data_IF_075441158274
#
_entry.id   IF_075441158274
#
_cell.length_a   1.000
_cell.length_b   1.000
_cell.length_c   1.000
_cell.angle_alpha   90.00
_cell.angle_beta   90.00
_cell.angle_gamma   90.00
#
_symmetry.space_group_name_H-M   'P 1'
#
loop_
_entity.id
_entity.type
_entity.pdbx_description
1 polymer ?
#
# COMPACT_ATOMS: atom_id res chain seq x y z
N UNK A 1 58.21 -20.27 -63.45
CA UNK A 1 57.54 -20.01 -64.59
C UNK A 1 56.89 -18.73 -64.39
N UNK A 2 57.01 -17.66 -64.43
CA UNK A 2 55.95 -16.78 -64.91
C UNK A 2 54.69 -17.13 -65.15
N UNK A 3 54.18 -16.00 -64.92
CA UNK A 3 54.08 -14.69 -65.54
C UNK A 3 53.17 -13.16 -64.46
N UNK A 4 53.61 -12.55 -64.48
CA UNK A 4 53.41 -11.06 -63.87
C UNK A 4 52.12 -11.04 -64.91
N UNK A 5 50.93 -9.96 -64.35
CA UNK A 5 50.36 -8.81 -65.45
C UNK A 5 49.82 -7.90 -63.51
N UNK A 6 50.59 -6.51 -64.07
CA UNK A 6 50.73 -4.95 -63.78
C UNK A 6 48.84 -4.71 -64.06
N UNK A 7 48.55 -4.07 -63.34
CA UNK A 7 47.15 -2.79 -63.84
C UNK A 7 47.50 -2.01 -62.97
N UNK A 8 47.80 -0.72 -63.04
CA UNK A 8 48.07 0.20 -61.71
C UNK A 8 47.04 1.08 -61.30
N UNK A 9 47.46 2.35 -60.55
CA UNK A 9 46.70 3.09 -59.52
C UNK A 9 45.84 3.65 -59.86
N UNK A 10 44.52 3.45 -59.03
CA UNK A 10 43.36 4.84 -59.62
C UNK A 10 42.83 5.26 -58.20
N UNK A 11 43.55 6.83 -57.85
CA UNK A 11 43.43 7.52 -56.78
C UNK A 11 42.10 7.71 -55.71
N UNK A 12 42.22 8.83 -54.72
CA UNK A 12 41.63 8.42 -53.16
C UNK A 12 40.48 9.63 -53.66
N UNK A 13 38.90 8.63 -53.49
CA UNK A 13 37.65 9.60 -53.25
C UNK A 13 37.32 9.60 -51.63
N UNK A 14 38.03 10.46 -51.07
CA UNK A 14 37.96 10.83 -49.55
C UNK A 14 36.33 11.30 -49.59
N UNK A 15 35.50 10.25 -48.99
CA UNK A 15 33.98 10.64 -48.46
C UNK A 15 33.39 10.70 -47.05
N UNK A 16 34.50 11.62 -46.08
CA UNK A 16 34.03 11.92 -44.88
C UNK A 16 32.78 11.45 -44.14
N UNK A 17 32.13 10.61 -44.35
CA UNK A 17 31.09 10.63 -43.21
C UNK A 17 31.39 10.43 -41.86
N UNK A 18 31.16 12.07 -41.12
CA UNK A 18 31.18 11.87 -39.57
C UNK A 18 30.23 11.92 -39.39
N UNK A 19 29.77 10.20 -39.06
CA UNK A 19 28.81 9.34 -38.14
C UNK A 19 28.96 10.37 -36.54
N UNK A 20 28.27 10.92 -36.03
CA UNK A 20 28.29 11.59 -34.78
C UNK A 20 26.94 10.82 -34.36
N UNK A 21 27.66 9.76 -33.79
CA UNK A 21 27.73 8.70 -33.00
C UNK A 21 26.76 9.61 -31.79
N UNK A 22 25.46 9.84 -31.50
CA UNK A 22 25.13 10.49 -30.46
C UNK A 22 24.76 9.10 -29.60
N UNK A 23 25.61 8.98 -28.78
CA UNK A 23 25.28 8.16 -27.50
C UNK A 23 24.19 8.15 -26.49
N UNK A 24 23.03 7.47 -27.42
CA UNK A 24 22.06 8.04 -26.34
C UNK A 24 22.08 6.74 -25.45
N UNK A 25 22.26 7.73 -24.14
CA UNK A 25 22.37 6.80 -22.62
C UNK A 25 21.00 5.61 -22.60
N UNK A 26 21.45 4.61 -22.66
CA UNK A 26 20.18 3.79 -22.62
C UNK A 26 20.09 3.78 -20.82
N UNK A 27 18.91 4.58 -20.64
CA UNK A 27 18.17 4.43 -19.49
C UNK A 27 17.86 3.10 -19.04
N UNK A 28 18.75 2.26 -18.62
CA UNK A 28 18.37 0.75 -18.36
C UNK A 28 17.31 1.01 -16.70
N UNK A 29 16.58 0.82 -17.55
CA UNK A 29 14.98 0.58 -16.68
C UNK A 29 14.98 -0.34 -16.03
N UNK A 30 14.40 -0.30 -14.01
CA UNK A 30 14.37 -1.42 -13.51
C UNK A 30 13.64 -2.42 -13.96
N UNK A 31 14.49 -3.06 -13.79
CA UNK A 31 14.17 -5.05 -14.35
C UNK A 31 13.86 -6.09 -12.95
N UNK A 32 12.69 -6.00 -12.64
CA UNK A 32 12.67 -7.25 -11.87
C UNK A 32 13.18 -8.11 -11.64
N UNK A 33 12.93 -8.72 -13.41
CA UNK A 33 13.18 -10.47 -12.88
C UNK A 33 15.03 -10.15 -13.12
N UNK A 34 15.56 -9.45 -12.91
CA UNK A 34 16.81 -9.28 -12.77
C UNK A 34 16.89 -9.23 -11.50
N UNK A 35 15.98 -8.84 -10.10
CA UNK A 35 16.19 -8.51 -9.23
C UNK A 35 16.54 -9.47 -8.17
N UNK A 36 17.97 -10.18 -7.89
CA UNK A 36 18.32 -10.91 -6.89
C UNK A 36 17.99 -10.84 -5.43
N UNK A 37 17.99 -9.91 -4.99
CA UNK A 37 17.26 -9.42 -3.57
C UNK A 37 15.82 -9.74 -3.25
N UNK A 38 15.07 -10.34 -4.28
CA UNK A 38 13.73 -10.60 -3.79
C UNK A 38 14.37 -12.16 -3.49
N UNK A 39 13.68 -12.37 -2.74
CA UNK A 39 13.42 -13.40 -1.70
C UNK A 39 12.63 -15.01 -2.82
N UNK A 40 12.70 -15.69 -3.00
CA UNK A 40 12.17 -16.52 -4.26
C UNK A 40 10.65 -16.93 -3.71
N UNK A 41 10.40 -17.11 -2.42
CA UNK A 41 9.05 -17.83 -1.80
C UNK A 41 7.87 -16.20 -2.16
N UNK A 42 8.59 -15.11 -1.95
CA UNK A 42 8.04 -13.87 -2.25
C UNK A 42 7.32 -12.80 -3.65
N UNK A 43 8.51 -13.67 -5.00
CA UNK A 43 8.11 -13.25 -5.97
C UNK A 43 6.96 -13.74 -6.71
N UNK A 44 6.09 -14.70 -6.11
CA UNK A 44 4.28 -15.35 -6.25
C UNK A 44 3.89 -13.75 -6.24
N UNK A 45 3.57 -13.05 -5.13
CA UNK A 45 3.17 -11.69 -5.22
C UNK A 45 3.36 -10.76 -5.76
N UNK A 46 4.18 -10.63 -7.25
CA UNK A 46 4.63 -9.69 -8.15
C UNK A 46 4.28 -10.24 -9.30
N UNK A 47 3.00 -8.97 -9.94
CA UNK A 47 2.27 -9.27 -10.83
C UNK A 47 3.33 -9.22 -12.31
N UNK A 48 2.65 -10.48 -12.98
CA UNK A 48 3.59 -10.61 -13.60
C UNK A 48 2.87 -9.17 -15.54
N UNK A 49 1.85 -8.94 -15.32
CA UNK A 49 1.35 -8.00 -16.06
C UNK A 49 0.18 -7.55 -15.51
N UNK A 50 -0.62 -6.21 -16.19
CA UNK A 50 -1.47 -5.51 -15.21
C UNK A 50 -1.95 -4.55 -16.12
N UNK A 51 -3.74 -4.40 -16.12
CA UNK A 51 -4.52 -3.41 -16.72
C UNK A 51 -4.23 -2.10 -16.28
N UNK A 52 -4.10 -0.98 -16.26
CA UNK A 52 -3.74 0.28 -15.89
C UNK A 52 -4.39 1.44 -15.87
N UNK A 53 -5.04 2.40 -15.56
CA UNK A 53 -6.08 3.13 -15.82
C UNK A 53 -5.42 4.37 -16.84
N UNK A 54 -6.17 4.47 -17.93
CA UNK A 54 -6.36 5.52 -18.92
C UNK A 54 -5.84 6.73 -18.39
N UNK A 55 -5.03 7.41 -18.97
CA UNK A 55 -4.49 8.99 -18.32
C UNK A 55 -3.59 9.40 -17.41
N UNK A 56 -3.20 7.78 -16.79
CA UNK A 56 -2.45 8.17 -15.48
C UNK A 56 -1.09 7.15 -16.29
N UNK A 57 0.28 7.85 -16.15
CA UNK A 57 1.51 7.77 -16.31
C UNK A 57 2.63 7.47 -14.95
N UNK A 58 3.69 6.75 -14.92
CA UNK A 58 4.49 6.85 -13.83
C UNK A 58 5.96 6.58 -14.13
N UNK A 59 6.54 6.70 -13.02
CA UNK A 59 7.98 6.45 -13.48
C UNK A 59 8.88 6.30 -12.08
N UNK A 60 10.10 5.53 -12.03
CA UNK A 60 10.54 5.46 -10.96
C UNK A 60 12.20 5.79 -12.17
N UNK A 61 12.81 6.58 -10.98
CA UNK A 61 13.92 7.10 -11.35
C UNK A 61 14.67 6.82 -9.93
N UNK A 62 16.24 6.80 -10.57
CA UNK A 62 17.55 6.55 -9.29
C UNK A 62 18.42 7.76 -8.84
N UNK A 63 17.77 8.38 -8.13
CA UNK A 63 18.17 9.48 -7.33
C UNK A 63 19.85 9.63 -6.60
N UNK A 64 19.96 8.68 -5.74
CA UNK A 64 20.56 8.44 -4.60
C UNK A 64 20.28 9.23 -3.41
N UNK A 65 19.20 9.25 -3.34
CA UNK A 65 18.35 10.12 -1.89
C UNK A 65 19.72 9.38 -0.69
N UNK A 66 19.50 7.83 -0.32
CA UNK A 66 19.82 7.46 0.81
C UNK A 66 21.74 6.93 -0.15
N UNK A 67 22.73 7.88 0.61
CA UNK A 67 24.38 7.17 0.10
C UNK A 67 24.37 6.06 -0.29
N UNK A 68 23.97 5.02 0.59
CA UNK A 68 24.10 3.66 -0.03
C UNK A 68 23.24 3.16 -0.95
N UNK A 69 22.09 3.90 -1.50
CA UNK A 69 21.58 3.44 -2.44
C UNK A 69 21.98 3.60 -3.61
N UNK A 70 22.84 3.09 -4.76
CA UNK A 70 23.54 2.99 -5.97
C UNK A 70 22.95 2.72 -6.72
N UNK A 71 22.29 1.64 -6.77
CA UNK A 71 21.40 0.84 -7.59
C UNK A 71 19.60 1.72 -7.88
N UNK A 72 18.95 1.41 -6.94
CA UNK A 72 17.56 1.25 -6.93
C UNK A 72 16.53 2.68 -7.73
N UNK A 73 15.74 2.29 -8.35
CA UNK A 73 14.64 3.79 -8.26
C UNK A 73 14.42 4.11 -6.88
N UNK A 74 14.29 5.38 -6.10
CA UNK A 74 13.65 5.82 -4.97
C UNK A 74 13.97 7.29 -5.01
N UNK A 75 13.11 7.70 -6.56
CA UNK A 75 12.12 8.65 -6.81
C UNK A 75 10.45 8.30 -7.52
N UNK A 76 9.37 7.97 -6.92
CA UNK A 76 8.41 7.56 -7.90
C UNK A 76 7.48 9.31 -8.48
N UNK A 77 7.60 8.89 -9.76
CA UNK A 77 6.67 10.26 -10.06
C UNK A 77 4.92 9.18 -11.01
N UNK A 78 3.81 10.19 -10.20
CA UNK A 78 2.58 9.09 -10.70
C UNK A 78 1.65 10.66 -11.40
N UNK A 79 1.69 10.56 -12.34
CA UNK A 79 1.18 12.02 -13.24
C UNK A 79 -0.30 11.32 -13.78
N UNK A 80 -1.16 12.19 -13.97
CA UNK A 80 -2.27 12.28 -14.62
C UNK A 80 -2.26 13.11 -16.02
N UNK A 81 -2.14 12.79 -17.06
CA UNK A 81 -2.52 13.65 -18.73
C UNK A 81 -2.89 15.27 -18.62
N UNK A 82 -3.82 14.69 -17.56
CA UNK A 82 -5.15 16.01 -17.21
C UNK A 82 -5.61 15.87 -15.80
N UNK A 83 -5.80 17.22 -15.41
CA UNK A 83 -5.97 16.96 -13.75
C UNK A 83 -7.00 16.27 -13.51
N UNK A 84 -7.20 15.69 -12.64
CA UNK A 84 -7.87 14.93 -12.08
C UNK A 84 -9.21 15.48 -11.74
N UNK A 85 -10.20 14.65 -11.83
CA UNK A 85 -11.73 14.67 -11.65
C UNK A 85 -12.04 15.19 -10.40
N UNK A 86 -11.35 14.13 -9.10
CA UNK A 86 -11.65 14.53 -7.77
C UNK A 86 -9.96 13.55 -7.56
N UNK A 87 -9.75 14.00 -6.28
CA UNK A 87 -8.59 12.87 -5.17
C UNK A 87 -8.82 13.55 -4.15
N UNK A 88 -8.72 12.27 -3.28
CA UNK A 88 -8.74 12.43 -1.83
C UNK A 88 -7.61 11.74 -1.44
N UNK A 89 -7.26 12.14 -0.17
CA UNK A 89 -5.99 11.44 0.76
C UNK A 89 -6.35 11.43 2.58
N UNK A 90 -5.84 9.94 3.40
CA UNK A 90 -5.95 10.11 4.56
C UNK A 90 -4.38 10.14 4.88
N UNK A 91 -4.06 10.55 6.17
CA UNK A 91 -3.34 10.40 6.98
C UNK A 91 -2.68 10.27 8.13
N UNK A 92 -1.49 10.15 8.35
CA UNK A 92 -1.32 10.03 10.13
C UNK A 92 -2.07 10.54 10.90
N UNK A 93 -1.95 10.30 12.06
CA UNK A 93 -2.82 10.62 13.48
C UNK A 93 -1.57 11.38 13.92
N UNK A 94 -0.65 10.40 13.79
CA UNK A 94 0.75 10.88 14.45
C UNK A 94 1.08 12.26 15.17
N UNK A 95 1.22 12.65 16.20
CA UNK A 95 1.61 14.50 16.56
C UNK A 95 3.12 14.90 15.46
N UNK A 96 3.61 13.69 15.57
CA UNK A 96 4.82 14.59 14.62
C UNK A 96 4.84 14.16 13.45
N UNK A 97 4.11 14.94 12.80
CA UNK A 97 3.36 14.60 11.09
C UNK A 97 4.11 15.24 10.74
N UNK A 98 5.33 14.42 9.25
CA UNK A 98 6.21 14.90 8.46
C UNK A 98 5.93 16.08 7.48
N UNK A 99 7.25 16.56 7.32
CA UNK A 99 6.89 17.97 5.96
C UNK A 99 5.69 18.04 4.98
N UNK A 100 6.02 16.39 4.10
CA UNK A 100 5.06 16.07 3.16
C UNK A 100 3.71 15.56 3.62
N UNK A 101 3.52 15.33 4.57
CA UNK A 101 2.24 14.89 5.15
C UNK A 101 1.47 16.31 5.57
N UNK A 102 2.40 17.60 5.81
CA UNK A 102 1.19 18.72 6.25
C UNK A 102 1.25 19.52 4.54
N UNK A 103 2.32 19.79 3.67
CA UNK A 103 2.15 20.24 2.47
C UNK A 103 0.92 19.55 1.54
N UNK A 104 1.00 18.14 1.35
CA UNK A 104 -0.05 17.44 0.91
C UNK A 104 -1.34 17.90 1.21
N UNK A 105 -1.77 17.66 2.31
CA UNK A 105 -2.76 18.07 3.45
C UNK A 105 -3.69 19.54 2.57
N UNK A 106 -2.56 20.20 3.48
CA UNK A 106 -3.13 21.97 2.62
C UNK A 106 -2.85 21.86 0.92
N UNK A 107 -1.97 21.45 0.48
CA UNK A 107 -2.66 21.39 -1.30
C UNK A 107 -4.30 20.60 -1.44
N UNK A 108 -4.90 19.80 -0.82
CA UNK A 108 -6.12 19.17 -1.12
C UNK A 108 -6.78 20.08 -0.52
N UNK A 109 -6.99 20.51 0.43
CA UNK A 109 -7.47 21.55 1.60
C UNK A 109 -7.53 22.88 0.27
N UNK A 110 -6.67 23.84 0.02
CA UNK A 110 -6.41 24.76 -1.10
C UNK A 110 -7.29 24.11 -2.36
N UNK A 111 -7.36 22.93 -2.56
CA UNK A 111 -7.80 22.45 -4.09
C UNK A 111 -8.83 21.58 -4.00
N UNK A 112 -9.84 21.87 -2.52
CA UNK A 112 -10.98 20.86 -2.19
C UNK A 112 -10.97 19.66 -2.65
N UNK A 113 -10.10 19.16 -3.20
CA UNK A 113 -10.08 17.66 -3.77
C UNK A 113 -10.01 17.90 -5.16
N UNK A 114 -9.76 18.74 -6.02
CA UNK A 114 -10.14 18.64 -7.54
C UNK A 114 -8.70 19.45 -7.97
N UNK A 115 -8.89 18.78 -9.02
CA UNK A 115 -7.64 19.46 -9.87
C UNK A 115 -5.66 18.85 -9.40
N UNK A 116 -6.02 18.01 -8.77
CA UNK A 116 -4.77 17.00 -8.52
C UNK A 116 -4.69 16.21 -9.79
N UNK A 117 -2.91 16.74 -9.79
CA UNK A 117 -2.36 16.29 -11.04
C UNK A 117 -1.38 14.81 -11.01
N UNK A 118 -0.69 15.10 -9.95
CA UNK A 118 0.56 14.44 -9.69
C UNK A 118 0.69 14.02 -8.33
N UNK A 119 1.11 12.69 -8.13
CA UNK A 119 2.16 12.55 -6.59
C UNK A 119 3.58 11.90 -6.88
N UNK A 120 4.20 12.60 -6.20
CA UNK A 120 5.66 12.76 -6.25
C UNK A 120 6.35 12.22 -4.83
N UNK A 121 6.87 11.26 -4.67
CA UNK A 121 7.66 10.61 -3.28
C UNK A 121 8.75 10.00 -3.64
N UNK A 122 9.74 10.21 -2.56
CA UNK A 122 10.91 10.00 -2.61
C UNK A 122 10.90 8.64 -1.77
N UNK A 123 11.82 8.17 -1.73
CA UNK A 123 12.69 6.92 -0.34
C UNK A 123 13.41 7.29 -0.13
N UNK A 124 14.36 6.47 1.14
CA UNK A 124 15.48 7.12 1.94
C UNK A 124 15.82 7.54 2.84
N UNK A 125 14.81 8.44 2.94
CA UNK A 125 14.60 9.91 4.24
C UNK A 125 13.44 10.56 3.63
N UNK A 126 12.84 10.29 5.20
CA UNK A 126 11.29 10.56 5.52
C UNK A 126 10.80 11.85 5.36
N UNK A 127 11.53 12.86 5.50
CA UNK A 127 11.96 14.53 5.76
C UNK A 127 10.99 14.82 7.34
N UNK A 128 11.14 13.85 8.37
CA UNK A 128 10.22 13.85 9.03
C UNK A 128 11.02 14.67 10.17
N UNK A 129 10.39 15.61 11.64
CA UNK A 129 11.04 16.17 12.00
C UNK A 129 12.52 17.46 11.43
N UNK A 130 12.00 17.68 10.53
CA UNK A 130 12.96 18.15 9.58
C UNK A 130 12.78 20.07 9.98
N UNK A 131 12.21 20.35 10.62
CA UNK A 131 11.62 21.85 10.70
C UNK A 131 10.99 22.75 9.68
N UNK A 132 11.52 24.27 9.70
CA UNK A 132 10.89 24.76 8.47
C UNK A 132 11.75 24.62 7.32
N UNK A 133 12.57 24.02 6.99
CA UNK A 133 13.37 23.77 5.94
C UNK A 133 12.86 22.33 5.38
N UNK A 134 12.39 21.37 5.94
CA UNK A 134 11.54 20.41 5.12
C UNK A 134 10.61 20.49 4.29
N UNK A 135 9.79 21.68 5.20
CA UNK A 135 8.56 22.38 4.32
C UNK A 135 9.03 22.83 3.54
N UNK A 136 9.90 23.35 3.46
CA UNK A 136 10.86 24.37 2.22
C UNK A 136 11.34 23.03 1.35
N UNK A 137 11.16 22.07 1.69
CA UNK A 137 12.17 20.93 0.47
C UNK A 137 10.96 20.23 0.17
N UNK A 138 9.78 19.49 0.68
CA UNK A 138 8.50 19.30 0.54
C UNK A 138 8.06 20.10 -0.67
N UNK A 139 7.74 21.95 -0.58
CA UNK A 139 7.45 22.62 -0.97
C UNK A 139 8.08 22.68 -2.32
N UNK A 140 9.37 22.17 -2.56
CA UNK A 140 9.68 22.54 -3.46
C UNK A 140 10.10 21.30 -4.39
N UNK A 141 10.12 20.33 -4.11
CA UNK A 141 9.52 18.65 -4.72
C UNK A 141 8.12 19.07 -5.66
N UNK A 142 6.65 19.33 -5.14
CA UNK A 142 5.85 19.52 -5.63
C UNK A 142 5.78 20.84 -6.42
N UNK A 143 6.26 21.98 -6.45
CA UNK A 143 6.41 23.31 -6.95
C UNK A 143 7.67 22.92 -8.65
N UNK A 144 8.17 21.78 -8.65
CA UNK A 144 9.42 21.32 -9.75
C UNK A 144 8.26 20.68 -10.12
N UNK A 145 7.29 19.63 -10.07
CA UNK A 145 6.75 18.65 -10.49
C UNK A 145 5.73 19.71 -11.34
N UNK A 146 4.80 20.44 -10.83
CA UNK A 146 4.23 21.37 -11.20
C UNK A 146 4.24 22.23 -12.58
N UNK A 147 5.90 22.70 -11.91
CA UNK A 147 6.53 23.51 -13.41
C UNK A 147 6.84 22.24 -14.49
N UNK A 148 7.25 21.02 -14.57
CA UNK A 148 7.38 20.36 -15.85
C UNK A 148 5.91 19.47 -16.24
N UNK A 149 4.84 20.03 -15.30
CA UNK A 149 3.14 19.80 -15.51
C UNK A 149 2.87 21.09 -16.75
N UNK A 150 3.42 22.07 -16.44
CA UNK A 150 3.03 23.64 -17.04
C UNK A 150 1.93 23.98 -16.51
N UNK A 151 1.77 23.83 -15.15
CA UNK A 151 1.05 24.71 -14.28
C UNK A 151 2.04 25.65 -12.83
N UNK A 152 1.07 26.90 -12.97
CA UNK A 152 1.15 27.52 -11.75
C UNK A 152 0.52 27.29 -10.71
N UNK A 153 -0.25 26.45 -11.13
CA UNK A 153 -1.35 26.23 -9.25
C UNK A 153 -0.67 24.83 -8.63
N UNK A 154 -0.93 24.53 -7.54
CA UNK A 154 -0.26 23.62 -6.54
C UNK A 154 -1.18 22.66 -6.88
N UNK A 155 -0.52 21.41 -7.75
CA UNK A 155 -1.67 20.15 -8.67
C UNK A 155 -0.68 19.04 -8.07
N UNK A 156 0.31 19.49 -7.08
CA UNK A 156 0.68 17.91 -6.95
C UNK A 156 1.04 17.64 -5.53
N UNK A 157 0.63 16.20 -5.20
CA UNK A 157 0.94 15.65 -3.58
C UNK A 157 2.46 15.14 -3.64
N UNK A 158 3.28 15.47 -2.31
CA UNK A 158 4.65 15.08 -1.66
C UNK A 158 4.17 13.92 -0.72
N UNK A 159 5.07 13.11 -1.03
CA UNK A 159 5.08 11.85 0.14
C UNK A 159 6.60 11.57 0.19
N UNK A 160 7.21 11.14 1.06
CA UNK A 160 8.69 10.88 1.37
C UNK A 160 8.48 9.65 2.53
N UNK A 161 9.43 8.63 2.74
CA UNK A 161 9.54 7.58 3.48
C UNK A 161 11.31 7.41 3.84
N UNK A 162 11.44 6.93 4.87
CA UNK A 162 12.70 6.36 5.24
C UNK A 162 13.27 6.70 6.52
N UNK A 163 14.54 7.15 6.53
CA UNK A 163 15.16 8.00 7.88
C UNK A 163 14.55 9.45 8.34
N UNK A 164 14.14 9.51 9.76
CA UNK A 164 13.46 10.18 10.83
C UNK A 164 14.83 11.03 10.89
N UNK A 165 14.40 12.83 10.61
CA UNK A 165 15.61 13.39 11.19
C UNK A 165 16.90 13.75 10.28
N UNK A 166 16.88 13.99 9.27
CA UNK A 166 17.40 13.93 8.41
C UNK A 166 17.17 14.67 7.04
N UNK A 167 17.51 16.02 6.77
CA UNK A 167 17.35 17.21 5.78
C UNK A 167 17.40 16.28 4.48
N UNK A 168 16.51 16.26 3.55
CA UNK A 168 16.53 15.82 2.04
C UNK A 168 17.83 16.24 1.47
N UNK A 169 18.22 15.59 0.29
CA UNK A 169 19.58 16.38 -0.69
C UNK A 169 18.68 16.84 -1.70
N UNK A 170 18.06 17.67 -1.56
CA UNK A 170 16.81 18.48 -2.22
C UNK A 170 17.48 18.59 -3.55
N UNK A 171 18.81 19.50 -3.93
CA UNK A 171 18.87 19.68 -4.93
C UNK A 171 19.24 18.95 -5.79
N UNK A 172 19.86 17.75 -5.25
CA UNK A 172 19.37 15.73 -6.45
C UNK A 172 18.33 15.37 -6.65
N UNK A 173 17.41 15.81 -5.90
CA UNK A 173 15.71 15.42 -6.34
C UNK A 173 15.36 16.15 -7.07
N UNK A 174 15.22 17.45 -7.16
CA UNK A 174 14.91 18.50 -7.80
C UNK A 174 15.43 18.37 -9.35
N UNK A 175 16.81 18.40 -10.04
CA UNK A 175 17.53 17.88 -10.55
C UNK A 175 17.35 16.86 -11.30
N UNK A 176 16.81 16.30 -10.75
CA UNK A 176 15.71 14.67 -11.25
C UNK A 176 14.63 14.33 -11.39
N UNK A 177 13.49 15.45 -10.99
CA UNK A 177 12.05 15.15 -11.54
C UNK A 177 11.97 15.30 -12.70
N UNK A 178 12.95 16.45 -13.60
CA UNK A 178 12.48 16.67 -14.95
C UNK A 178 12.91 15.31 -15.71
N UNK A 179 13.75 14.70 -15.28
CA UNK A 179 13.95 13.53 -16.20
C UNK A 179 13.29 12.29 -15.54
N UNK A 180 12.40 12.31 -14.65
CA UNK A 180 11.44 11.40 -13.75
C UNK A 180 10.69 11.84 -14.89
N UNK A 181 9.81 13.36 -14.85
CA UNK A 181 8.66 13.32 -15.78
C UNK A 181 8.89 12.83 -17.01
N UNK A 182 10.21 13.30 -17.50
CA UNK A 182 10.03 12.81 -19.53
C UNK A 182 10.37 11.45 -19.75
N UNK A 183 9.94 10.48 -18.43
CA UNK A 183 10.27 9.34 -18.48
C UNK A 183 8.89 8.15 -18.17
N UNK A 184 7.89 9.26 -17.63
CA UNK A 184 6.16 9.06 -17.47
C UNK A 184 5.99 8.03 -18.66
N UNK A 185 5.44 6.71 -18.74
CA UNK A 185 4.74 5.61 -18.86
C UNK A 185 3.88 5.11 -18.21
N UNK A 186 2.80 4.27 -19.48
CA UNK A 186 1.68 3.80 -18.72
C UNK A 186 1.66 2.12 -18.86
N UNK A 187 3.14 1.66 -18.77
CA UNK A 187 3.55 0.17 -19.37
C UNK A 187 3.82 -0.57 -17.67
N UNK A 188 3.66 -1.69 -17.81
CA UNK A 188 3.65 -2.77 -16.84
C UNK A 188 5.29 -2.36 -15.69
N UNK A 189 6.42 -2.57 -16.48
CA UNK A 189 7.41 -2.12 -16.17
C UNK A 189 7.61 -0.90 -15.75
N UNK A 190 6.97 0.35 -15.98
CA UNK A 190 7.23 1.60 -15.53
C UNK A 190 6.21 1.60 -13.85
N UNK A 191 5.12 0.70 -13.83
CA UNK A 191 4.23 0.62 -12.58
C UNK A 191 5.06 -0.24 -11.69
N UNK A 192 5.77 -0.84 -12.19
CA UNK A 192 6.83 -1.81 -11.10
C UNK A 192 8.39 -1.04 -10.98
N UNK A 193 8.54 -0.31 -11.61
CA UNK A 193 9.85 0.32 -11.02
C UNK A 193 9.16 1.23 -10.33
N UNK A 194 7.96 2.05 -10.38
CA UNK A 194 7.69 2.78 -9.73
C UNK A 194 7.29 2.49 -8.46
N UNK A 195 6.63 1.46 -8.37
CA UNK A 195 6.20 0.72 -7.08
C UNK A 195 7.45 0.10 -6.57
N UNK A 196 8.90 0.09 -6.78
CA UNK A 196 9.96 -0.27 -5.97
C UNK A 196 10.87 1.06 -6.10
N UNK A 197 10.32 2.09 -6.56
CA UNK A 197 10.71 3.36 -6.24
C UNK A 197 10.79 4.01 -4.61
N UNK A 198 9.14 3.79 -4.19
CA UNK A 198 8.74 3.87 -2.94
C UNK A 198 9.02 2.69 -1.59
N UNK A 199 10.30 1.44 -2.10
CA UNK A 199 10.42 0.65 -1.09
C UNK A 199 11.51 1.17 -0.38
N UNK A 200 11.82 0.47 1.13
CA UNK A 200 12.59 0.89 2.22
C UNK A 200 13.48 -0.29 2.24
N UNK A 201 12.40 -0.81 3.50
CA UNK A 201 12.89 -2.57 4.24
C UNK A 201 12.17 -3.37 3.07
N UNK A 202 11.35 -3.19 2.55
CA UNK A 202 10.18 -4.02 1.50
C UNK A 202 11.56 -5.09 0.87
N UNK A 203 10.83 -5.52 1.17
CA UNK A 203 11.51 -7.03 -0.08
C UNK A 203 11.39 -7.28 -1.64
N UNK A 204 10.06 -7.02 -1.55
CA UNK A 204 9.37 -7.07 -3.37
C UNK A 204 8.27 -5.68 -2.90
N UNK A 205 8.07 -5.15 -4.29
CA UNK A 205 7.40 -3.73 -4.73
C UNK A 205 5.57 -4.63 -4.74
N UNK A 206 5.21 -3.58 -3.81
CA UNK A 206 3.41 -4.40 -3.92
C UNK A 206 2.71 -3.19 -4.62
N UNK A 207 1.90 -3.88 -5.73
CA UNK A 207 1.71 -3.42 -7.35
C UNK A 207 0.60 -4.44 -7.42
N UNK A 208 -0.80 -3.51 -7.74
CA UNK A 208 -2.18 -4.50 -8.29
C UNK A 208 -2.66 -3.36 -9.12
N UNK A 209 -3.36 -4.17 -10.22
CA UNK A 209 -4.67 -3.55 -10.92
C UNK A 209 -5.47 -4.62 -11.17
N UNK A 210 -7.16 -4.21 -11.36
CA UNK A 210 -7.99 -4.83 -12.21
C UNK A 210 -8.57 -3.67 -12.79
N UNK A 211 -9.51 -4.43 -12.91
CA UNK A 211 -10.69 -3.99 -14.20
C UNK A 211 -12.31 -4.08 -13.43
N UNK A 212 -13.15 -2.96 -13.65
CA UNK A 212 -14.31 -2.81 -13.24
C UNK A 212 -15.69 -2.69 -13.70
N UNK A 213 -16.60 -2.71 -13.90
CA UNK A 213 -17.73 -1.97 -14.53
C UNK A 213 -18.85 -1.11 -13.47
N UNK A 214 -19.36 -0.37 -13.89
CA UNK A 214 -20.39 0.25 -12.76
C UNK A 214 -22.17 -0.02 -13.80
N UNK A 215 -22.26 0.23 -12.83
CA UNK A 215 -24.21 -0.44 -13.18
C UNK A 215 -24.56 0.44 -14.01
N UNK A 216 -24.46 1.81 -13.82
CA UNK A 216 -24.98 3.04 -15.32
C UNK A 216 -24.26 3.07 -16.31
N UNK A 217 -23.14 2.09 -16.18
CA UNK A 217 -22.03 2.15 -17.35
C UNK A 217 -21.50 1.32 -18.29
N UNK A 218 -22.92 0.03 -18.34
CA UNK A 218 -22.64 -1.41 -18.36
C UNK A 218 -21.51 -1.72 -20.00
N UNK A 219 -21.59 -0.47 -20.49
CA UNK A 219 -20.51 -0.91 -21.80
C UNK A 219 -18.95 -0.38 -21.06
N UNK A 220 -19.02 0.15 -20.06
CA UNK A 220 -17.55 0.86 -19.91
C UNK A 220 -16.91 -0.16 -19.29
N UNK A 221 -15.60 -0.41 -19.54
CA UNK A 221 -14.61 -0.92 -18.89
C UNK A 221 -13.94 0.04 -17.92
N UNK A 222 -13.89 0.15 -16.58
CA UNK A 222 -12.82 0.76 -15.75
C UNK A 222 -12.10 0.22 -15.56
N UNK A 223 -10.55 1.21 -14.91
CA UNK A 223 -9.10 0.65 -14.39
C UNK A 223 -9.01 1.26 -13.37
N UNK A 224 -8.37 0.04 -12.13
CA UNK A 224 -8.22 0.46 -10.53
C UNK A 224 -6.04 0.23 -10.79
N UNK A 225 -5.57 0.85 -10.17
CA UNK A 225 -4.26 0.17 -10.22
C UNK A 225 -4.06 1.29 -8.85
N UNK A 226 -3.31 0.33 -8.29
CA UNK A 226 -2.11 1.05 -6.47
C UNK A 226 -1.09 -0.03 -6.25
N UNK A 227 0.10 0.99 -5.91
CA UNK A 227 1.01 0.38 -5.14
C UNK A 227 0.89 1.12 -3.46
N UNK A 228 1.81 0.26 -2.77
CA UNK A 228 1.74 0.33 -1.59
C UNK A 228 3.31 0.14 -1.44
N UNK A 229 3.97 0.70 0.18
CA UNK A 229 5.15 0.01 0.79
C UNK A 229 4.89 0.11 2.31
N UNK A 230 6.17 -1.19 2.63
CA UNK A 230 5.55 -1.01 4.07
C UNK A 230 6.05 -2.51 4.63
N UNK A 231 7.45 -2.65 5.84
CA UNK A 231 7.40 -3.81 6.05
C UNK A 231 8.33 -3.72 7.30
N UNK A 232 8.22 -2.67 8.16
CA UNK A 232 8.16 -2.25 9.52
C UNK A 232 7.25 -1.07 9.81
N UNK A 233 7.31 -0.65 11.39
CA UNK A 233 6.56 0.84 11.45
C UNK A 233 5.27 0.79 11.37
N UNK A 234 4.65 -0.19 11.07
CA UNK A 234 3.18 -0.77 10.64
C UNK A 234 2.22 -1.11 11.67
N UNK A 235 1.60 0.01 12.24
CA UNK A 235 0.16 -0.08 12.88
C UNK A 235 -0.89 0.98 12.50
N UNK A 236 -1.61 1.02 11.78
CA UNK A 236 -2.23 1.97 11.01
C UNK A 236 -3.71 2.84 12.20
N UNK A 237 -3.49 3.76 12.55
CA UNK A 237 -4.13 4.93 13.11
C UNK A 237 -4.87 5.91 11.83
N UNK A 238 -5.75 5.40 11.02
CA UNK A 238 -5.79 6.27 10.11
C UNK A 238 -4.64 6.59 8.92
N UNK A 239 -3.79 5.63 9.21
CA UNK A 239 -2.99 5.03 7.80
C UNK A 239 -1.42 5.31 8.16
N UNK A 240 -1.11 3.81 7.98
CA UNK A 240 0.61 3.57 8.38
C UNK A 240 1.59 3.55 7.20
N UNK A 241 1.57 4.11 6.24
CA UNK A 241 2.21 3.58 4.83
C UNK A 241 1.97 4.60 3.85
N UNK A 242 2.80 4.26 2.53
CA UNK A 242 2.54 4.92 1.85
C UNK A 242 2.04 4.45 0.57
N UNK A 243 0.86 4.62 0.09
CA UNK A 243 0.23 3.95 -1.34
C UNK A 243 -0.44 5.39 -1.93
N UNK A 244 -0.53 4.72 -3.45
CA UNK A 244 -1.32 5.67 -4.28
C UNK A 244 -2.29 4.81 -4.53
N UNK A 245 -3.54 5.00 -5.30
CA UNK A 245 -4.67 4.39 -6.28
C UNK A 245 -4.94 5.13 -7.15
N UNK A 246 -5.03 4.88 -8.12
CA UNK A 246 -5.84 5.41 -9.38
C UNK A 246 -6.26 4.67 -10.33
N UNK A 247 -7.58 5.83 -10.30
CA UNK A 247 -8.69 5.06 -11.19
C UNK A 247 -8.79 5.99 -12.70
N UNK A 248 -9.52 5.26 -13.75
CA UNK A 248 -9.91 6.29 -15.06
C UNK A 248 -11.01 6.03 -14.48
N UNK A 249 -12.14 5.66 -14.19
CA UNK A 249 -13.63 6.24 -13.31
C UNK A 249 -13.77 7.46 -13.11
N UNK A 250 -15.16 8.32 -13.89
CA UNK A 250 -15.61 9.85 -13.51
C UNK A 250 -15.70 9.61 -12.15
N UNK A 251 -15.16 10.03 -10.62
CA UNK A 251 -15.90 10.15 -9.71
C UNK A 251 -15.67 11.71 -9.10
N UNK A 252 -16.78 12.12 -8.31
CA UNK A 252 -17.10 13.15 -8.00
C UNK A 252 -16.20 13.76 -6.95
N UNK A 253 -16.00 15.26 -6.52
CA UNK A 253 -14.82 15.10 -5.34
C UNK A 253 -15.89 14.81 -4.07
N UNK A 254 -17.28 14.53 -3.53
CA UNK A 254 -17.50 14.55 -2.27
C UNK A 254 -17.86 13.18 -2.34
N UNK A 255 -17.72 12.17 -3.46
CA UNK A 255 -17.60 10.80 -3.17
C UNK A 255 -16.30 10.63 -2.27
N UNK A 256 -15.47 11.06 -3.19
CA UNK A 256 -13.89 10.50 -2.75
C UNK A 256 -13.64 10.01 -1.49
N UNK A 257 -13.44 11.24 -0.62
CA UNK A 257 -12.70 11.22 0.66
C UNK A 257 -14.15 9.79 1.39
N UNK A 258 -15.14 10.36 1.21
CA UNK A 258 -15.63 8.90 1.83
C UNK A 258 -15.54 7.38 0.98
N UNK A 259 -15.49 7.40 0.27
CA UNK A 259 -15.16 6.02 -0.70
C UNK A 259 -13.92 5.90 -0.39
N UNK A 260 -12.92 6.71 0.08
CA UNK A 260 -11.57 6.04 0.48
C UNK A 260 -11.27 6.11 2.07
N UNK A 261 -11.95 7.03 2.81
CA UNK A 261 -12.15 6.22 4.44
C UNK A 261 -13.09 4.68 4.69
N UNK A 262 -14.03 4.88 3.99
CA UNK A 262 -14.75 3.43 4.60
C UNK A 262 -13.66 2.01 3.69
N UNK A 263 -13.21 2.14 2.39
CA UNK A 263 -11.84 1.54 2.03
C UNK A 263 -11.27 1.44 2.81
N UNK A 264 -10.43 2.18 3.49
CA UNK A 264 -8.78 2.23 3.95
C UNK A 264 -9.40 1.80 5.88
N UNK A 265 -10.63 2.03 6.32
CA UNK A 265 -10.96 1.56 7.40
C UNK A 265 -10.98 0.06 8.01
N UNK A 266 -11.85 -0.57 6.58
CA UNK A 266 -11.28 -1.80 6.21
C UNK A 266 -10.65 -2.85 5.62
N UNK A 267 -9.10 -2.34 5.38
CA UNK A 267 -8.32 -2.19 4.76
C UNK A 267 -6.82 -1.81 5.63
N UNK A 268 -6.67 -0.94 5.23
CA UNK A 268 -5.19 -0.48 5.45
C UNK A 268 -5.00 0.11 7.15
N UNK A 269 -5.95 0.29 7.41
CA UNK A 269 -6.39 0.12 9.04
C UNK A 269 -6.92 -0.87 9.86
N UNK A 270 -6.70 -1.96 9.20
CA UNK A 270 -6.85 -3.35 10.07
C UNK A 270 -6.12 -4.21 9.59
N UNK A 271 -4.58 -3.85 9.92
CA UNK A 271 -3.45 -4.61 9.75
C UNK A 271 -2.58 -3.87 10.52
N UNK A 272 -1.63 -4.65 11.11
CA UNK A 272 -0.36 -4.73 11.88
C UNK A 272 0.59 -5.78 11.59
N UNK A 273 1.81 -5.06 12.11
CA UNK A 273 3.21 -6.05 11.73
C UNK A 273 3.95 -5.55 13.46
N UNK A 274 4.20 -4.16 13.75
CA UNK A 274 4.74 -4.26 15.00
C UNK A 274 3.77 -3.57 15.93
N UNK A 275 2.95 -2.98 15.58
CA UNK A 275 2.07 -2.23 16.17
C UNK A 275 2.86 -0.62 16.25
N UNK A 276 3.31 -0.05 15.82
CA UNK A 276 4.09 1.37 15.63
C UNK A 276 3.06 2.30 14.57
N UNK A 277 3.03 3.18 14.60
CA UNK A 277 2.64 4.55 13.89
C UNK A 277 3.36 4.90 13.35
N UNK A 278 3.88 5.16 12.00
CA UNK A 278 4.74 6.16 11.37
C UNK A 278 4.48 7.86 11.34
N UNK A 279 5.23 8.40 10.84
CA UNK A 279 5.40 10.22 10.70
C UNK A 279 4.92 10.74 9.56
N UNK A 280 4.75 9.60 8.79
CA UNK A 280 4.66 10.06 7.28
C UNK A 280 3.19 9.47 6.16
N UNK A 281 2.72 8.17 7.09
CA UNK A 281 1.73 7.83 6.19
C UNK A 281 0.50 8.28 5.58
N UNK A 282 0.12 8.20 4.19
CA UNK A 282 -0.41 8.66 3.72
C UNK A 282 -1.15 7.60 2.37
N UNK A 283 -2.36 7.49 2.28
CA UNK A 283 -2.93 6.86 1.66
C UNK A 283 -3.41 8.29 0.12
N UNK A 284 -3.36 8.02 -0.78
CA UNK A 284 -3.88 9.14 -1.95
C UNK A 284 -4.87 8.26 -2.67
N UNK A 285 -5.93 8.83 -3.28
CA UNK A 285 -6.90 8.23 -4.24
C UNK A 285 -6.59 9.22 -5.10
N UNK A 286 -6.72 9.05 -6.51
CA UNK A 286 -6.91 9.70 -7.81
C UNK A 286 -8.13 9.30 -8.79
N UNK A 287 -8.88 10.05 -9.08
CA UNK A 287 -9.51 9.63 -10.41
C UNK A 287 -9.45 11.02 -11.32
N UNK A 288 -9.12 10.34 -12.91
CA UNK A 288 -9.29 11.56 -13.39
C UNK A 288 -10.62 11.35 -14.88
N UNK A 289 -11.22 10.29 -14.87
CA UNK A 289 -12.31 10.34 -15.44
C UNK A 289 -11.96 9.81 -17.09
N UNK A 290 -10.88 9.63 -17.25
CA UNK A 290 -10.31 9.59 -18.64
C UNK A 290 -10.97 8.20 -19.40
N UNK A 291 -11.60 7.43 -18.59
CA UNK A 291 -12.71 6.34 -19.30
C UNK A 291 -13.88 6.86 -20.25
N UNK A 292 -14.66 7.72 -19.03
CA UNK A 292 -15.82 8.40 -19.27
C UNK A 292 -16.82 7.69 -18.82
N UNK A 293 -18.31 7.86 -18.93
CA UNK A 293 -19.22 7.61 -18.16
C UNK A 293 -20.01 8.81 -17.27
N UNK A 294 -20.76 8.52 -16.40
CA UNK A 294 -21.40 8.63 -15.07
C UNK A 294 -20.78 8.99 -14.44
N UNK A 295 -20.41 10.55 -14.00
CA UNK A 295 -19.65 10.65 -12.76
C UNK A 295 -20.39 9.69 -11.36
N UNK A 296 -19.63 9.29 -10.64
CA UNK A 296 -19.77 8.82 -9.04
C UNK A 296 -20.28 9.73 -8.19
N UNK A 297 -21.16 9.98 -7.80
CA UNK A 297 -21.93 10.75 -6.85
C UNK A 297 -22.11 10.30 -5.27
N UNK A 298 -21.15 11.20 -4.25
CA UNK A 298 -21.78 10.80 -2.81
C UNK A 298 -23.50 11.09 -2.63
N UNK A 299 -23.90 9.96 -2.08
CA UNK A 299 -25.42 10.00 -1.33
C UNK A 299 -25.73 11.46 -0.66
N UNK A 300 -26.67 12.40 -1.32
CA UNK A 300 -26.64 13.55 -0.80
C UNK A 300 -27.17 14.26 0.44
N UNK A 301 -27.34 12.63 1.59
CA UNK A 301 -27.62 12.87 2.90
C UNK A 301 -27.72 10.85 3.40
N UNK A 302 -27.17 10.88 4.76
CA UNK A 302 -27.33 9.76 5.16
C UNK A 302 -28.76 8.94 5.25
N UNK A 303 -29.90 9.53 4.98
CA UNK A 303 -31.17 9.08 4.60
C UNK A 303 -31.19 8.69 2.94
N UNK A 304 -30.49 9.25 2.21
CA UNK A 304 -30.83 9.09 0.60
C UNK A 304 -30.14 7.65 0.58
N UNK A 305 -30.80 6.91 -0.16
CA UNK A 305 -29.99 5.89 -0.69
C UNK A 305 -29.17 6.03 -1.62
N UNK A 306 -28.06 4.95 -1.37
CA UNK A 306 -26.72 5.34 -1.85
C UNK A 306 -26.88 4.54 -4.05
N UNK A 307 -26.52 5.45 -4.45
CA UNK A 307 -26.39 5.04 -5.55
C UNK A 307 -25.85 3.47 -6.34
N UNK A 308 -26.43 3.12 -7.11
CA UNK A 308 -25.87 1.46 -7.35
C UNK A 308 -24.34 1.62 -7.69
N UNK A 309 -24.10 3.05 -8.68
CA UNK A 309 -22.80 3.01 -8.69
C UNK A 309 -22.03 3.39 -7.82
N UNK A 310 -21.80 3.94 -6.85
CA UNK A 310 -21.45 4.33 -5.53
C UNK A 310 -20.95 3.04 -4.50
N UNK A 311 -22.33 1.97 -4.23
CA UNK A 311 -22.00 0.92 -3.40
C UNK A 311 -21.39 -0.01 -4.34
N UNK A 312 -21.23 -0.17 -5.47
CA UNK A 312 -20.10 -1.25 -6.65
C UNK A 312 -18.95 -0.33 -6.30
N UNK A 313 -18.50 0.95 -6.69
CA UNK A 313 -17.10 1.05 -6.87
C UNK A 313 -16.42 1.45 -5.07
N UNK A 314 -17.46 1.67 -3.83
CA UNK A 314 -17.44 1.29 -2.60
C UNK A 314 -16.64 -0.15 -2.76
N UNK A 315 -17.56 -1.21 -2.97
CA UNK A 315 -17.28 -2.52 -2.98
C UNK A 315 -15.75 -2.62 -3.57
N UNK A 316 -15.72 -1.90 -4.57
CA UNK A 316 -14.31 -2.86 -5.84
C UNK A 316 -13.17 -1.70 -4.75
N UNK A 317 -13.69 -1.14 -4.42
CA UNK A 317 -12.55 -0.19 -3.95
C UNK A 317 -11.78 -0.28 -2.32
N UNK A 318 -12.74 -1.53 -1.20
CA UNK A 318 -12.78 -1.69 -0.57
C UNK A 318 -11.98 -2.92 -0.43
N UNK A 319 -12.55 -4.03 -1.97
CA UNK A 319 -11.79 -5.14 -1.87
C UNK A 319 -10.35 -4.99 -2.28
N UNK A 320 -9.96 -4.23 -3.03
CA UNK A 320 -8.46 -3.59 -4.02
C UNK A 320 -7.64 -3.67 -2.62
N UNK A 321 -7.79 -2.29 -1.87
CA UNK A 321 -7.72 -1.65 -0.55
C UNK A 321 -7.13 -2.80 0.09
N UNK A 322 -7.70 -4.11 0.21
CA UNK A 322 -7.49 -5.03 1.36
C UNK A 322 -6.40 -6.20 0.54
N UNK A 323 -6.81 -6.04 -0.80
CA UNK A 323 -5.90 -7.35 -1.05
C UNK A 323 -4.39 -6.27 -1.10
N UNK A 324 -4.88 -4.75 -1.66
CA UNK A 324 -3.19 -4.31 -1.43
C UNK A 324 -1.83 -3.95 0.08
N UNK A 325 -3.30 -4.08 1.04
CA UNK A 325 -3.05 -4.05 2.54
C UNK A 325 -2.53 -5.60 2.84
N UNK A 326 -2.60 -6.50 2.15
CA UNK A 326 -2.51 -7.69 3.02
C UNK A 326 -1.04 -7.97 1.96
N UNK A 327 -0.81 -7.40 0.79
CA UNK A 327 0.89 -7.84 0.79
C UNK A 327 1.55 -6.93 1.76
N UNK A 328 1.41 -6.00 2.17
CA UNK A 328 2.27 -5.26 3.24
C UNK A 328 2.53 -6.43 4.55
N UNK A 329 1.40 -7.07 4.88
CA UNK A 329 1.56 -7.86 6.43
C UNK A 329 2.16 -9.24 5.70
N UNK A 330 2.05 -9.70 4.17
CA UNK A 330 3.06 -10.09 4.01
C UNK A 330 4.87 -10.31 3.74
N UNK A 331 4.72 -9.10 3.77
CA UNK A 331 6.45 -8.46 3.32
C UNK A 331 6.86 -7.75 5.10
N UNK A 332 6.18 -8.32 5.97
CA UNK A 332 7.21 -8.20 7.54
C UNK A 332 8.19 -8.50 7.71
N UNK A 333 8.76 -7.57 8.30
CA UNK A 333 10.26 -7.95 8.59
C UNK A 333 10.27 -8.67 9.46
N UNK A 334 10.87 -9.89 8.68
CA UNK A 334 11.06 -11.33 9.78
C UNK A 334 9.90 -11.99 9.46
N UNK A 335 8.78 -12.16 9.16
CA UNK A 335 7.62 -12.93 9.10
C UNK A 335 7.70 -13.86 8.38
N UNK A 336 7.21 -14.69 9.39
CA UNK A 336 7.11 -16.07 8.74
C UNK A 336 5.44 -16.81 8.45
N UNK A 337 4.89 -16.07 9.14
CA UNK A 337 3.18 -16.19 9.00
C UNK A 337 2.41 -15.18 8.42
N UNK A 338 1.67 -15.42 8.16
CA UNK A 338 0.09 -14.31 6.78
C UNK A 338 -1.21 -14.69 8.14
N UNK A 339 -1.32 -13.66 9.10
CA UNK A 339 -2.74 -14.09 10.07
C UNK A 339 -4.00 -13.25 9.91
N UNK A 340 -4.75 -13.92 9.50
CA UNK A 340 -5.99 -13.15 9.83
C UNK A 340 -6.90 -13.78 11.18
N UNK A 341 -7.26 -12.77 11.53
CA UNK A 341 -7.98 -12.73 12.78
C UNK A 341 -9.67 -12.08 12.50
N UNK A 342 -10.18 -13.10 12.94
CA UNK A 342 -11.88 -12.64 12.38
C UNK A 342 -12.87 -12.33 13.77
N UNK A 343 -12.94 -11.24 13.84
CA UNK A 343 -13.71 -11.48 15.32
C UNK A 343 -15.56 -11.03 14.82
N UNK A 344 -16.31 -12.14 15.29
CA UNK A 344 -17.69 -12.14 14.78
C UNK A 344 -19.03 -12.04 16.07
N UNK A 345 -19.97 -11.62 15.20
CA UNK A 345 -20.94 -11.67 16.88
C UNK A 345 -20.69 -10.52 17.44
N UNK A 346 -20.39 -9.70 16.91
CA UNK A 346 -19.92 -8.19 18.01
C UNK A 346 -21.14 -7.72 17.96
N UNK A 347 -21.57 -6.57 18.85
CA UNK A 347 -22.82 -5.51 18.69
C UNK A 347 -22.46 -4.53 17.63
N UNK A 348 -21.43 -4.42 17.68
CA UNK A 348 -21.07 -3.18 16.51
C UNK A 348 -19.77 -3.73 15.93
N UNK A 349 -18.91 -2.73 14.41
CA UNK A 349 -17.76 -3.17 14.05
C UNK A 349 -16.57 -2.41 14.78
N UNK A 350 -16.64 -1.27 15.27
CA UNK A 350 -15.91 -0.60 16.30
C UNK A 350 -15.55 -1.52 17.36
N UNK A 351 -15.79 -2.09 17.86
CA UNK A 351 -15.87 -2.99 19.09
C UNK A 351 -14.94 -4.68 18.73
N UNK A 352 -15.24 -4.85 17.61
CA UNK A 352 -15.03 -5.97 16.86
C UNK A 352 -13.46 -5.51 16.25
N UNK A 353 -13.19 -5.32 15.77
CA UNK A 353 -11.90 -4.40 15.45
C UNK A 353 -10.91 -4.09 16.10
N UNK A 354 -11.72 -3.15 17.70
CA UNK A 354 -10.70 -3.12 18.94
C UNK A 354 -9.97 -4.37 19.24
N UNK A 355 -10.93 -5.50 19.58
CA UNK A 355 -10.66 -6.91 20.08
C UNK A 355 -9.86 -7.41 18.62
N UNK A 356 -9.62 -7.31 17.39
CA UNK A 356 -9.30 -7.88 16.73
C UNK A 356 -7.71 -7.19 16.40
N UNK A 357 -7.63 -5.93 16.47
CA UNK A 357 -6.34 -5.05 16.35
C UNK A 357 -5.40 -5.40 17.96
N UNK A 358 -6.19 -5.64 18.71
CA UNK A 358 -5.24 -6.08 20.50
C UNK A 358 -4.60 -7.35 20.07
N UNK A 359 -5.59 -8.56 19.46
CA UNK A 359 -4.78 -9.76 19.69
C UNK A 359 -3.75 -9.46 18.55
N UNK A 360 -3.69 -8.63 17.30
CA UNK A 360 -2.83 -8.52 16.13
C UNK A 360 -1.98 -7.97 16.39
N UNK A 361 -1.53 -7.04 17.52
CA UNK A 361 -0.30 -6.39 18.30
C UNK A 361 -0.08 -7.05 19.55
N UNK A 362 -0.51 -8.20 20.03
CA UNK A 362 -0.33 -8.50 21.14
C UNK A 362 1.46 -9.64 21.18
N UNK A 363 2.13 -8.89 21.75
CA UNK A 363 3.58 -9.81 21.18
C UNK A 363 3.60 -10.93 21.96
N UNK A 364 2.70 -11.64 22.51
CA UNK A 364 2.62 -12.94 23.01
C UNK A 364 1.61 -13.97 22.31
N UNK A 365 0.33 -13.15 21.30
CA UNK A 365 0.20 -13.69 20.49
C UNK A 365 1.36 -14.26 18.76
N UNK A 366 2.16 -13.23 18.81
CA UNK A 366 2.31 -12.89 17.56
C UNK A 366 3.87 -13.92 17.91
N UNK A 367 4.65 -14.17 18.81
CA UNK A 367 5.62 -15.03 19.21
C UNK A 367 4.97 -16.50 19.41
N UNK A 368 4.18 -16.68 20.05
CA UNK A 368 3.04 -18.40 19.60
C UNK A 368 3.23 -19.14 18.71
N UNK A 369 2.48 -18.10 17.86
CA UNK A 369 2.34 -18.64 16.26
C UNK A 369 3.68 -18.22 16.04
N UNK A 370 4.79 -17.63 15.85
CA UNK A 370 5.60 -17.99 15.50
C UNK A 370 7.09 -19.34 16.14
N UNK A 371 6.66 -19.79 16.75
CA UNK A 371 6.76 -20.65 17.66
C UNK A 371 5.88 -22.15 17.35
N UNK A 372 4.73 -21.75 16.22
CA UNK A 372 3.65 -22.99 16.27
C UNK A 372 3.22 -23.38 17.57
N UNK A 373 3.08 -22.73 18.19
CA UNK A 373 2.60 -22.90 19.70
C UNK A 373 0.69 -22.64 19.11
N UNK A 374 0.18 -23.31 19.41
CA UNK A 374 -1.27 -22.83 19.61
C UNK A 374 -2.70 -22.41 20.75
N UNK A 375 -1.87 -21.40 21.24
CA UNK A 375 -1.73 -20.84 22.51
C UNK A 375 -3.23 -19.80 22.65
N UNK A 376 -4.28 -20.24 22.41
CA UNK A 376 -5.52 -19.69 22.64
C UNK A 376 -5.55 -18.85 24.08
N UNK A 377 -5.14 -19.05 25.11
CA UNK A 377 -4.90 -18.79 26.13
C UNK A 377 -4.71 -17.35 25.93
N UNK A 378 -3.30 -17.13 25.10
CA UNK A 378 -2.82 -15.53 24.61
C UNK A 378 -3.87 -14.62 24.04
N UNK A 379 -4.26 -15.23 23.17
CA UNK A 379 -5.65 -14.48 22.24
C UNK A 379 -6.68 -14.72 23.27
N UNK A 380 -6.99 -15.23 24.20
CA UNK A 380 -8.46 -14.99 25.32
C UNK A 380 -7.67 -13.53 26.17
N UNK A 381 -6.73 -13.50 26.66
CA UNK A 381 -5.96 -12.80 27.43
C UNK A 381 -5.97 -11.46 26.49
N UNK A 382 -5.57 -11.24 25.19
CA UNK A 382 -5.70 -9.98 24.34
C UNK A 382 -6.94 -9.68 24.18
N UNK A 383 -8.11 -10.87 23.92
CA UNK A 383 -9.67 -10.37 23.96
C UNK A 383 -9.92 -9.37 25.07
N UNK A 384 -9.68 -10.09 26.16
CA UNK A 384 -10.16 -9.42 27.62
C UNK A 384 -9.69 -8.27 28.24
N UNK A 385 -8.65 -7.96 27.72
CA UNK A 385 -8.05 -6.70 27.69
C UNK A 385 -8.05 -5.26 26.66
N UNK A 386 -8.81 -5.49 25.58
CA UNK A 386 -9.18 -5.10 24.70
C UNK A 386 -9.74 -3.75 25.09
N UNK A 387 -9.27 -2.34 24.98
CA UNK A 387 -9.64 -1.56 25.34
C UNK A 387 -10.76 -0.49 24.37
N UNK A 388 -11.27 0.41 25.19
CA UNK A 388 -12.69 0.64 24.29
C UNK A 388 -13.69 0.54 23.64
N UNK A 389 -13.52 -1.28 24.20
CA UNK A 389 -14.82 -1.93 23.27
C UNK A 389 -16.14 -1.79 24.21
N UNK A 390 -17.36 -1.66 23.63
CA UNK A 390 -18.69 -1.62 24.42
C UNK A 390 -18.81 -2.69 25.42
N UNK A 391 -19.05 -1.92 26.89
CA UNK A 391 -19.64 -2.80 27.84
C UNK A 391 -20.33 -3.96 27.45
N UNK A 392 -20.46 -5.31 27.81
CA UNK A 392 -21.27 -6.69 27.60
C UNK A 392 -20.75 -6.92 26.31
N UNK A 393 -19.94 -7.14 25.64
CA UNK A 393 -19.55 -6.87 24.32
C UNK A 393 -19.05 -8.81 24.42
N UNK A 394 -17.81 -8.50 25.13
CA UNK A 394 -17.13 -9.33 25.96
C UNK A 394 -17.95 -10.31 27.02
N UNK A 395 -18.39 -11.60 26.65
CA UNK A 395 -18.87 -12.01 27.66
C UNK A 395 -18.18 -13.82 27.59
N UNK A 396 -17.47 -14.18 28.74
CA UNK A 396 -16.53 -15.30 28.64
C UNK A 396 -17.38 -16.49 28.04
N UNK A 397 -18.40 -16.97 29.14
CA UNK A 397 -19.77 -17.81 28.93
C UNK A 397 -19.54 -18.42 27.34
N UNK A 398 -20.04 -17.51 26.60
CA UNK A 398 -20.24 -17.22 25.03
C UNK A 398 -19.35 -17.18 23.98
N UNK A 399 -17.85 -16.72 24.09
CA UNK A 399 -16.45 -16.85 23.93
C UNK A 399 -15.83 -17.66 23.08
N UNK A 400 -16.02 -17.76 21.64
CA UNK A 400 -15.23 -19.24 21.19
C UNK A 400 -13.99 -18.83 20.36
N UNK A 401 -13.02 -19.65 20.19
CA UNK A 401 -12.17 -19.45 19.65
C UNK A 401 -11.50 -20.84 18.71
N UNK A 402 -10.97 -20.30 17.54
CA UNK A 402 -11.04 -21.61 16.30
C UNK A 402 -9.78 -20.88 15.88
N UNK A 403 -9.27 -22.20 14.64
CA UNK A 403 -7.97 -21.96 14.27
C UNK A 403 -8.67 -22.79 12.76
N UNK A 404 -8.88 -21.83 11.77
CA UNK A 404 -9.41 -22.06 10.36
C UNK A 404 -8.13 -22.03 9.56
N UNK A 405 -7.82 -23.86 9.21
CA UNK A 405 -7.06 -24.17 7.95
C UNK A 405 -7.27 -22.93 6.44
N UNK A 406 -6.67 -23.48 5.78
CA UNK A 406 -6.41 -22.77 4.14
C UNK A 406 -6.65 -23.66 3.39
N UNK A 407 -6.18 -24.87 3.99
CA UNK A 407 -6.01 -26.13 2.84
C UNK A 407 -7.61 -26.95 3.00
N UNK A 408 -8.86 -25.71 3.70
CA UNK A 408 -10.08 -26.36 3.42
C UNK A 408 -10.47 -27.84 4.49
N UNK A 409 -9.67 -28.19 5.30
CA UNK A 409 -9.58 -28.83 6.27
C UNK A 409 -10.49 -28.87 7.37
N UNK A 410 -11.40 -29.65 8.48
CA UNK A 410 -12.31 -28.95 9.32
C UNK A 410 -11.66 -27.90 10.23
N UNK A 411 -12.49 -27.16 10.72
CA UNK A 411 -11.79 -26.14 11.43
C UNK A 411 -11.61 -26.78 13.21
N UNK A 412 -10.18 -26.08 13.40
CA UNK A 412 -9.93 -26.68 14.45
C UNK A 412 -10.48 -25.73 16.22
N UNK A 413 -11.24 -26.56 16.95
CA UNK A 413 -11.95 -25.89 17.73
C UNK A 413 -11.10 -26.21 18.91
N UNK A 414 -10.66 -24.55 19.54
CA UNK A 414 -9.70 -24.40 21.08
C UNK A 414 -10.73 -24.34 22.48
N UNK A 415 -11.31 -23.24 22.05
CA UNK A 415 -12.42 -23.03 22.97
C UNK A 415 -13.74 -23.05 22.47
N UNK A 416 -14.57 -23.62 23.30
CA UNK A 416 -16.32 -23.52 22.83
C UNK A 416 -17.28 -22.76 24.01
N UNK A 417 -17.97 -21.78 23.68
CA UNK A 417 -18.58 -21.32 24.84
C UNK A 417 -18.07 -21.36 26.51
N UNK A 418 -16.60 -20.42 26.16
CA UNK A 418 -15.90 -20.47 27.46
C UNK A 418 -15.35 -21.58 28.46
N UNK A 419 -15.51 -23.04 27.26
CA UNK A 419 -15.47 -23.91 27.91
C UNK A 419 -14.35 -24.94 27.00
N UNK A 420 -12.67 -24.78 27.69
CA UNK A 420 -11.56 -25.69 26.93
C UNK A 420 -12.01 -27.18 26.44
N UNK A 421 -12.31 -26.80 24.55
CA UNK A 421 -11.92 -28.14 24.15
C UNK A 421 -10.33 -29.50 24.50
N UNK A 422 -10.74 -30.88 24.16
CA UNK A 422 -9.63 -31.41 23.91
C UNK A 422 -8.92 -30.97 22.41
N UNK A 423 -7.72 -30.57 22.32
CA UNK A 423 -7.24 -29.97 21.16
C UNK A 423 -6.02 -31.25 21.00
N UNK A 424 -6.42 -31.48 19.78
CA UNK A 424 -5.30 -32.07 18.92
C UNK A 424 -4.47 -32.02 18.79
N UNK A 425 -3.16 -32.12 19.71
CA UNK A 425 -1.89 -30.69 19.50
C UNK A 425 -0.89 -31.60 18.02
N UNK A 426 -1.00 -32.70 17.46
CA UNK A 426 -0.60 -32.66 16.42
C UNK A 426 -1.54 -32.23 14.89
N UNK A 427 -2.33 -31.97 15.13
CA UNK A 427 -3.15 -31.02 14.15
C UNK A 427 -2.87 -29.56 14.30
N UNK A 428 -2.81 -29.03 15.27
CA UNK A 428 -2.60 -27.97 15.49
C UNK A 428 -1.39 -27.67 15.23
N UNK A 429 -0.25 -28.39 15.43
CA UNK A 429 0.89 -28.16 14.93
C UNK A 429 1.23 -28.56 13.57
N UNK A 430 0.03 -28.93 12.92
CA UNK A 430 0.16 -29.28 11.38
C UNK A 430 -0.33 -27.96 10.88
N UNK A 431 -1.31 -27.51 11.37
CA UNK A 431 -1.91 -25.98 10.56
C UNK A 431 -1.11 -25.24 11.15
N UNK A 432 -0.48 -25.02 12.05
CA UNK A 432 0.32 -23.86 12.05
C UNK A 432 2.12 -24.24 11.60
N UNK A 433 2.12 -25.02 11.09
CA UNK A 433 3.56 -24.70 9.75
C UNK A 433 3.53 -23.88 8.85
N UNK A 434 1.64 -24.35 8.00
CA UNK A 434 1.62 -22.81 6.99
C UNK A 434 1.60 -21.56 7.75
N UNK A 435 2.32 -21.10 6.15
CA UNK A 435 2.44 -19.52 6.44
C UNK A 435 0.95 -18.85 6.05
N UNK A 436 0.08 -19.04 6.24
CA UNK A 436 -1.32 -18.45 5.83
C UNK A 436 -1.95 -19.05 7.42
N UNK A 437 -2.81 -18.55 8.03
CA UNK A 437 -3.70 -18.70 9.20
C UNK A 437 -4.95 -18.26 9.41
N UNK A 438 -6.25 -18.25 9.46
CA UNK A 438 -7.25 -17.84 10.18
C UNK A 438 -7.71 -18.16 11.43
N UNK A 439 -7.72 -17.58 12.42
CA UNK A 439 -8.20 -17.44 13.90
C UNK A 439 -9.66 -16.67 13.80
N UNK A 440 -10.42 -17.51 14.40
CA UNK A 440 -11.58 -17.19 14.49
C UNK A 440 -12.21 -16.64 16.15
N UNK A 441 -12.41 -15.40 16.29
CA UNK A 441 -12.97 -15.01 17.36
C UNK A 441 -14.28 -14.83 17.82
N UNK A 442 -15.37 -15.92 18.07
CA UNK A 442 -16.70 -16.19 18.05
C UNK A 442 -17.28 -15.30 19.28
N UNK A 443 -17.75 -14.27 19.35
CA UNK A 443 -18.32 -13.41 20.23
C UNK A 443 -19.85 -13.84 21.01
N UNK A 444 -20.01 -14.75 20.34
CA UNK A 444 -21.44 -15.90 21.05
C UNK A 444 -22.87 -14.49 21.05
N UNK A 445 -23.10 -13.08 20.18
CA UNK A 445 -23.79 -12.40 19.90
C UNK A 445 -24.97 -13.35 19.23
N UNK A 446 -26.17 -13.87 19.84
CA UNK A 446 -27.29 -14.51 18.92
C UNK A 446 -27.62 -14.01 17.77
N UNK A 447 -28.28 -14.85 17.23
CA UNK A 447 -29.33 -14.26 16.00
C UNK A 447 -29.68 -12.82 15.99
N UNK A 448 -29.97 -11.95 15.26
CA UNK A 448 -30.47 -10.90 15.05
C UNK A 448 -31.61 -10.94 15.57
N UNK A 449 -31.99 -10.54 17.31
CA UNK A 449 -32.90 -10.50 18.07
C UNK A 449 -33.56 -10.60 19.14
N UNK A 450 -32.43 -11.40 20.00
CA UNK A 450 -31.87 -11.92 21.42
C UNK A 450 -31.42 -10.92 22.24
N UNK A 451 -31.66 -9.75 22.75
CA UNK A 451 -30.74 -8.35 23.55
C UNK A 451 -30.02 -7.71 22.78
N UNK A 452 -30.45 -7.06 21.13
CA UNK A 452 -29.89 -6.55 20.75
C UNK A 452 -28.32 -6.27 20.27
N UNK A 453 -27.66 -7.57 20.30
CA UNK A 453 -26.33 -8.07 20.00
C UNK A 453 -26.23 -8.51 18.52
N UNK A 454 -25.83 -7.31 17.82
CA UNK A 454 -25.81 -7.41 16.25
C UNK A 454 -24.91 -8.36 15.98
N UNK A 455 -25.01 -8.85 14.72
CA UNK A 455 -24.03 -9.84 14.16
C UNK A 455 -22.74 -9.45 13.06
N UNK A 456 -22.36 -8.10 13.87
CA UNK A 456 -21.49 -7.11 12.92
C UNK A 456 -19.59 -8.63 13.37
N UNK A 457 -19.25 -8.02 12.17
CA UNK A 457 -17.52 -8.76 11.97
C UNK A 457 -16.40 -7.84 11.70
N UNK A 458 -15.89 -8.13 12.19
CA UNK A 458 -14.41 -7.33 11.76
C UNK A 458 -12.99 -8.39 11.14
N UNK A 459 -12.31 -8.12 10.37
CA UNK A 459 -11.38 -8.67 10.29
C UNK A 459 -10.50 -7.92 10.07
N UNK A 460 -9.01 -8.84 10.77
CA UNK A 460 -7.77 -7.91 10.74
C UNK A 460 -6.66 -8.90 10.24
N UNK A 461 -5.38 -8.05 9.74
CA UNK A 461 -4.39 -8.93 9.08
C UNK A 461 -2.73 -8.49 9.60
N UNK A 462 -1.80 -9.71 10.32
CA UNK A 462 -0.90 -9.36 10.88
C UNK A 462 0.00 -10.76 10.30
N UNK A 463 1.48 -9.97 10.86
CA UNK A 463 2.17 -11.39 10.59
C UNK A 463 2.63 -11.95 12.27
N UNK A 464 3.30 -13.05 12.22
CA UNK A 464 4.19 -13.23 13.39
C UNK A 464 5.53 -12.55 14.21
N UNK A 465 5.95 -12.27 15.14
CA UNK A 465 7.24 -12.20 15.31
C UNK A 465 8.47 -13.19 15.57
N UNK A 466 9.37 -13.18 14.84
CA UNK A 466 10.24 -13.84 14.31
C UNK A 466 11.67 -13.23 15.08
N UNK A 467 13.11 -14.28 15.45
CA UNK A 467 13.92 -13.94 15.56
C UNK A 467 14.37 -12.49 14.69
N UNK A 468 14.27 -12.80 13.61
CA UNK A 468 14.75 -11.95 12.43
C UNK A 468 14.32 -10.73 12.51
N UNK A 469 12.94 -10.34 12.71
CA UNK A 469 12.30 -9.29 13.02
C UNK A 469 13.10 -8.53 13.74
N UNK A 470 13.85 -8.79 15.18
CA UNK A 470 15.07 -8.33 16.02
C UNK A 470 16.34 -7.80 15.31
N UNK A 471 16.54 -9.09 14.81
CA UNK A 471 17.93 -8.66 14.03
C UNK A 471 17.56 -7.65 12.83
N UNK A 472 16.91 -7.63 11.95
CA UNK A 472 16.52 -6.52 11.43
C UNK A 472 16.47 -5.39 11.62
N UNK A 473 15.65 -4.59 13.04
CA UNK A 473 15.19 -3.62 13.88
C UNK A 473 16.62 -3.10 14.66
N UNK A 474 17.23 -4.53 15.27
CA UNK A 474 18.44 -4.24 16.15
C UNK A 474 19.68 -3.50 15.23
N UNK A 475 20.00 -4.05 14.15
CA UNK A 475 20.78 -3.55 13.18
C UNK A 475 19.94 -1.89 12.20
N UNK A 476 19.27 -1.61 11.80
CA UNK A 476 18.36 -0.77 11.50
C UNK A 476 18.91 0.73 11.96
N UNK A 477 19.94 1.50 11.57
CA UNK A 477 20.50 2.31 12.10
C UNK A 477 20.24 3.79 11.34
N UNK A 478 19.84 4.55 11.77
CA UNK A 478 19.61 5.83 11.15
C UNK A 478 20.75 6.66 10.71
#
# INVERSE_FOLDING_TARGET
MVLLAKVGPLGPVTNSFIISATRRGQIRLYNILQDTTIPEPKRKHIPSSGTYPKGFRVSGTHVGVKASNTKYPDLALISSDEPCTAAAAVFTTNKFQAAPVQVSKLTLEQRKGNGIQSVVINSGCANAVTGKGGLEDARSMATKVDECNGTSEPSTLVMSTGVIGQRLPITKILDKIPTAHSNLANTHNAWLATARAICTTDTFPKLISQTFTLPSSPGITYSLAGMTKGAGMIHPNMATLLGVLCTDAPVDASAMKPLLLHAVSRSFNSISIDGDTSTNDTIAFLANGAAGGQPVTAPSSPSTATSADYAALQKVLTSFAQSLSQLVVRDGEGATKFVTVRVQNSPCYDSARRIASTIARSPLVKTALYGRDANWGRILCAVGYADGVTEGTVVPERTSVSFKPVDGSPILRLLVNGEPEVVDEERASAILQDEDLEIIVDLGGGEKGERGLGGEEAVYWFCDFSHEYVTINGDYRT
#
